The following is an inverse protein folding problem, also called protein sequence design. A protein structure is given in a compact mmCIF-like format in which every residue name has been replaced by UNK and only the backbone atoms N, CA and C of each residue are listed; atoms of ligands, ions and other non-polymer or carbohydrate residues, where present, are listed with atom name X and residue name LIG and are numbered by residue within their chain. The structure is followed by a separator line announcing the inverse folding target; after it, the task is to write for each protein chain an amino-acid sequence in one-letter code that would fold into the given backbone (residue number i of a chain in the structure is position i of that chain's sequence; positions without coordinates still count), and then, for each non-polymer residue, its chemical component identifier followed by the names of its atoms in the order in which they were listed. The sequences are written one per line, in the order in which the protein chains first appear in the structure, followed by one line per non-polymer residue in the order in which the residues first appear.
data_IF_966742762892
#
_entry.id   IF_966742762892
#
_cell.length_a   1.000
_cell.length_b   1.000
_cell.length_c   1.000
_cell.angle_alpha   90.00
_cell.angle_beta   90.00
_cell.angle_gamma   90.00
#
_symmetry.space_group_name_H-M   'P 1'
#
loop_
_entity.id
_entity.type
_entity.pdbx_description
1 polymer ?
#
# COMPACT_ATOMS: atom_id res chain seq x y z
N UNK A 1 -6.81 9.52 -10.77
CA UNK A 1 -5.29 8.40 -11.11
C UNK A 1 -5.68 7.93 -12.32
N UNK A 2 -5.01 8.12 -13.33
CA UNK A 2 -5.29 6.79 -14.40
C UNK A 2 -4.03 5.08 -14.25
N UNK A 3 -5.33 4.03 -14.18
CA UNK A 3 -4.87 3.24 -13.84
C UNK A 3 -3.81 1.94 -14.52
N UNK A 4 -4.13 2.57 -16.05
CA UNK A 4 -3.20 2.19 -17.04
C UNK A 4 -1.71 2.44 -17.04
N UNK A 5 -1.49 3.63 -16.82
CA UNK A 5 -0.13 4.03 -16.55
C UNK A 5 0.26 3.76 -15.48
N UNK A 6 -0.67 3.82 -13.80
CA UNK A 6 0.36 2.97 -12.81
C UNK A 6 0.61 1.53 -13.23
N UNK A 7 -0.34 0.34 -13.64
CA UNK A 7 0.17 -0.65 -14.56
C UNK A 7 1.06 -0.35 -15.22
N UNK A 8 1.74 -0.02 -16.08
CA UNK A 8 2.48 0.13 -16.90
C UNK A 8 3.97 0.77 -16.05
N UNK A 9 4.12 1.54 -15.25
CA UNK A 9 5.08 2.28 -14.29
C UNK A 9 5.53 0.65 -13.45
N UNK A 10 4.21 -0.11 -12.90
CA UNK A 10 4.69 -1.09 -12.33
C UNK A 10 5.09 -2.79 -12.88
N UNK A 11 4.64 -2.87 -14.34
CA UNK A 11 5.63 -3.08 -15.59
C UNK A 11 6.98 -2.98 -15.13
N UNK A 12 7.34 -1.99 -15.70
CA UNK A 12 8.35 -1.32 -16.45
C UNK A 12 9.16 -1.41 -15.16
N UNK A 13 8.71 -1.11 -14.03
CA UNK A 13 9.82 -1.23 -12.59
C UNK A 13 10.20 -2.43 -12.32
N UNK A 14 9.00 -3.82 -12.45
CA UNK A 14 9.56 -5.04 -12.51
C UNK A 14 10.67 -5.45 -13.32
N UNK A 15 10.59 -5.56 -15.18
CA UNK A 15 11.21 -5.65 -15.78
C UNK A 15 13.21 -4.89 -15.64
N UNK A 16 13.00 -3.93 -14.83
CA UNK A 16 14.43 -3.27 -15.13
C UNK A 16 14.57 -4.02 -13.50
N UNK A 17 14.15 -4.70 -12.23
CA UNK A 17 14.99 -5.49 -11.14
C UNK A 17 14.72 -6.63 -11.52
N UNK A 18 14.47 -7.35 -12.93
CA UNK A 18 14.04 -8.70 -13.16
C UNK A 18 13.58 -9.15 -12.12
N UNK A 19 11.85 -8.81 -11.75
CA UNK A 19 10.87 -9.30 -10.76
C UNK A 19 9.85 -9.87 -11.52
N UNK A 20 8.97 -11.07 -11.70
CA UNK A 20 8.34 -11.39 -12.48
C UNK A 20 6.81 -10.83 -11.87
N UNK A 21 6.26 -10.56 -12.72
CA UNK A 21 4.99 -9.65 -12.49
C UNK A 21 3.88 -10.61 -13.18
N UNK A 22 3.51 -11.89 -12.52
CA UNK A 22 2.11 -12.99 -13.14
C UNK A 22 0.90 -12.51 -13.04
N UNK A 23 0.51 -13.25 -13.86
CA UNK A 23 -1.00 -12.60 -14.10
C UNK A 23 -1.85 -12.33 -12.98
N UNK A 24 -1.92 -13.30 -12.02
CA UNK A 24 -2.43 -13.27 -10.55
C UNK A 24 -1.90 -12.07 -10.20
N UNK A 25 -0.47 -11.68 -10.08
CA UNK A 25 -0.19 -10.54 -9.41
C UNK A 25 -0.65 -9.18 -10.17
N UNK A 26 -0.67 -9.25 -11.44
CA UNK A 26 -1.37 -8.30 -12.51
C UNK A 26 -2.78 -7.83 -11.88
N UNK A 27 -3.75 -9.12 -11.48
CA UNK A 27 -4.94 -8.74 -11.11
C UNK A 27 -5.01 -8.55 -10.29
N UNK A 28 -4.83 -8.74 -9.09
CA UNK A 28 -4.66 -8.21 -7.59
C UNK A 28 -4.27 -6.36 -7.57
N UNK A 29 -3.10 -6.21 -8.56
CA UNK A 29 -2.85 -4.66 -8.50
C UNK A 29 -4.15 -3.97 -9.05
N UNK A 30 -4.58 -4.86 -10.73
CA UNK A 30 -5.50 -4.00 -10.93
C UNK A 30 -6.61 -3.74 -9.51
N UNK A 31 -7.10 -4.84 -9.35
CA UNK A 31 -8.36 -4.63 -8.62
C UNK A 31 -7.92 -3.23 -7.61
N UNK A 32 -7.01 -3.40 -6.91
CA UNK A 32 -6.46 -2.48 -5.78
C UNK A 32 -6.39 -1.20 -6.30
N UNK A 33 -6.00 -0.87 -7.85
CA UNK A 33 -5.89 0.59 -8.49
C UNK A 33 -7.54 1.16 -8.97
N UNK A 34 -8.30 0.40 -9.42
CA UNK A 34 -9.80 -0.02 -8.96
C UNK A 34 -10.49 1.23 -7.92
N UNK A 35 -9.72 0.46 -6.31
CA UNK A 35 -10.64 0.65 -5.50
C UNK A 35 -9.71 2.03 -4.82
N UNK A 36 -10.43 2.67 -4.62
CA UNK A 36 -9.95 3.80 -3.98
C UNK A 36 -9.68 4.30 -2.75
N UNK A 37 -9.09 3.36 -1.58
CA UNK A 37 -9.09 3.01 -0.48
C UNK A 37 -8.05 1.72 -0.29
N UNK A 38 -8.00 1.29 0.99
CA UNK A 38 -7.68 -0.15 1.92
C UNK A 38 -8.73 -1.00 1.73
N UNK A 39 -7.49 -2.15 1.36
CA UNK A 39 -8.37 -3.32 1.23
C UNK A 39 -7.86 -4.06 2.13
N UNK A 40 -8.84 -5.52 2.65
CA UNK A 40 -8.00 -6.16 3.15
C UNK A 40 -8.13 -7.47 2.29
N UNK A 41 -7.43 -8.72 2.96
CA UNK A 41 -6.99 -9.77 1.55
C UNK A 41 -8.19 -10.72 1.45
N UNK A 42 -9.27 -10.95 2.27
CA UNK A 42 -10.16 -11.42 1.94
C UNK A 42 -11.64 -10.64 0.73
N UNK A 43 -11.28 -9.51 1.48
CA UNK A 43 -11.90 -8.24 -0.20
C UNK A 43 -11.52 -8.87 -1.35
N UNK A 44 -9.97 -8.64 -1.04
CA UNK A 44 -9.22 -9.23 -2.38
C UNK A 44 -9.35 -9.98 -2.75
N UNK A 45 -9.55 -11.52 -2.25
CA UNK A 45 -10.34 -12.68 -2.73
C UNK A 45 -11.59 -12.81 -3.04
N UNK A 46 -12.48 -11.83 -2.78
CA UNK A 46 -13.87 -11.77 -3.28
C UNK A 46 -13.76 -11.30 -4.39
N UNK A 47 -13.42 -10.01 -4.68
CA UNK A 47 -12.68 -9.67 -5.93
C UNK A 47 -12.26 -10.34 -6.94
N UNK A 48 -11.14 -10.93 -6.42
CA UNK A 48 -10.30 -12.17 -7.50
C UNK A 48 -11.29 -13.05 -7.95
N UNK A 49 -12.03 -13.81 -7.10
CA UNK A 49 -12.75 -14.50 -7.74
C UNK A 49 -14.32 -14.49 -8.55
N UNK A 50 -14.03 -13.15 -8.78
CA UNK A 50 -15.51 -13.15 -9.77
C UNK A 50 -15.04 -12.92 -11.62
N UNK A 51 -13.28 -13.08 -11.08
CA UNK A 51 -12.34 -13.44 -12.72
C UNK A 51 -11.83 -14.80 -12.31
N UNK A 52 -11.83 -14.89 -11.51
CA UNK A 52 -10.71 -16.94 -11.54
C UNK A 52 -11.63 -17.35 -9.89
N UNK A 53 -12.68 -17.67 -10.13
CA UNK A 53 -13.23 -18.96 -9.34
C UNK A 53 -12.80 -20.05 -8.50
N UNK A 54 -11.30 -20.70 -9.30
CA UNK A 54 -10.23 -21.03 -8.55
C UNK A 54 -9.39 -20.57 -7.75
N UNK A 55 -9.20 -19.17 -7.36
CA UNK A 55 -9.11 -18.21 -6.90
C UNK A 55 -8.71 -18.28 -5.11
N UNK A 56 -7.69 -18.48 -4.12
CA UNK A 56 -7.73 -18.85 -3.13
C UNK A 56 -6.81 -18.10 -2.21
N UNK A 57 -6.93 -18.25 -0.95
CA UNK A 57 -6.47 -16.72 0.32
C UNK A 57 -4.80 -17.01 -0.35
N UNK A 58 -4.18 -18.18 -0.44
CA UNK A 58 -2.71 -18.07 -0.93
C UNK A 58 -2.24 -17.70 -2.10
N UNK A 59 -2.77 -17.30 -2.82
CA UNK A 59 -2.88 -16.66 -4.42
C UNK A 59 -3.10 -14.85 -3.75
N UNK A 60 -4.00 -14.63 -3.19
CA UNK A 60 -3.59 -12.96 -2.91
C UNK A 60 -2.89 -13.13 -1.46
N UNK A 61 -2.65 -13.97 -0.77
CA UNK A 61 -1.49 -13.42 0.05
C UNK A 61 -0.03 -13.84 -0.58
N UNK A 62 0.26 -14.27 -1.53
CA UNK A 62 1.59 -14.33 -2.36
C UNK A 62 2.07 -12.88 -3.31
N UNK A 63 0.37 -12.61 -3.95
CA UNK A 63 0.47 -11.32 -4.36
C UNK A 63 0.92 -10.16 -3.96
N UNK A 64 -0.20 -9.97 -2.45
CA UNK A 64 0.51 -8.91 -2.03
C UNK A 64 1.69 -8.92 -1.42
N UNK A 65 2.49 -10.00 -1.11
CA UNK A 65 4.26 -10.00 -0.87
C UNK A 65 4.70 -9.64 -1.77
N UNK A 66 4.42 -9.83 -2.61
CA UNK A 66 5.38 -9.24 -4.18
C UNK A 66 5.08 -7.99 -4.24
N UNK A 67 3.78 -7.53 -3.89
CA UNK A 67 3.69 -6.07 -4.22
C UNK A 67 4.25 -5.02 -3.02
N UNK A 68 4.19 -5.75 -2.01
CA UNK A 68 4.59 -5.04 -0.97
C UNK A 68 6.34 -5.07 -1.17
N UNK A 69 6.73 -5.96 -1.63
CA UNK A 69 8.25 -6.09 -1.68
C UNK A 69 9.01 -4.89 -2.82
N UNK A 70 8.01 -5.20 -3.70
CA UNK A 70 8.44 -4.05 -5.07
C UNK A 70 7.92 -2.91 -4.51
N UNK A 71 7.41 -2.46 -3.37
CA UNK A 71 6.99 -1.10 -2.85
C UNK A 71 5.70 -0.51 -3.69
N UNK A 72 4.85 -1.33 -4.10
CA UNK A 72 3.62 -1.11 -5.21
C UNK A 72 2.42 -0.81 -3.45
N UNK A 73 2.43 -1.76 -2.85
CA UNK A 73 1.76 -2.01 -1.70
C UNK A 73 2.05 -1.81 -0.38
N UNK A 74 1.24 -0.83 0.52
CA UNK A 74 1.49 -0.86 1.86
C UNK A 74 0.70 -1.52 2.87
N UNK A 75 1.53 -2.04 3.78
CA UNK A 75 0.49 -2.89 4.52
C UNK A 75 -0.03 -1.91 5.91
N UNK A 76 -1.15 -1.63 5.80
CA UNK A 76 -1.38 -0.82 7.55
C UNK A 76 -2.15 -1.68 8.13
N UNK A 77 -1.16 -2.24 9.59
CA UNK A 77 -1.07 -3.63 10.11
C UNK A 77 -2.05 -3.32 11.18
N UNK A 78 -2.24 -1.68 11.59
CA UNK A 78 -3.77 -1.40 12.68
C UNK A 78 -5.19 -1.87 12.50
N UNK A 79 -4.94 -2.08 10.95
CA UNK A 79 -6.53 -2.12 10.34
C UNK A 79 -6.19 -3.89 9.54
N UNK A 80 -5.05 -4.11 9.75
CA UNK A 80 -5.29 -5.32 8.87
C UNK A 80 -5.71 -5.31 7.41
N UNK A 81 -5.08 -4.37 6.79
CA UNK A 81 -5.37 -3.85 5.42
C UNK A 81 -4.07 -3.31 4.46
N UNK A 82 -4.34 -3.31 3.00
CA UNK A 82 -3.22 -3.07 2.38
C UNK A 82 -3.79 -1.78 1.20
N UNK A 83 -2.85 -0.86 1.39
CA UNK A 83 -3.14 0.26 0.73
C UNK A 83 -2.09 0.31 -1.08
N UNK A 84 -2.70 0.82 -2.12
CA UNK A 84 -2.02 0.24 -3.21
C UNK A 84 -1.12 1.98 -2.88
N UNK A 85 0.09 2.02 -3.48
CA UNK A 85 0.93 3.07 -3.40
C UNK A 85 0.93 3.82 -4.91
N UNK A 86 0.57 4.78 -5.20
CA UNK A 86 0.52 5.61 -6.21
C UNK A 86 1.70 6.59 -6.57
N UNK A 87 2.62 6.42 -5.54
CA UNK A 87 4.12 7.30 -5.67
C UNK A 87 5.55 5.99 -5.59
N UNK A 88 5.41 4.25 -5.90
CA UNK A 88 6.22 3.58 -6.19
C UNK A 88 7.12 3.91 -7.51
N UNK A 89 7.35 4.49 -7.89
CA UNK A 89 8.81 5.49 -9.02
C UNK A 89 9.14 5.81 -7.75
N UNK A 90 9.29 6.44 -6.70
CA UNK A 90 9.72 6.83 -5.61
C UNK A 90 9.99 5.91 -4.40
N UNK A 91 11.09 5.26 -4.82
CA UNK A 91 11.21 3.79 -3.70
C UNK A 91 11.91 3.96 -2.24
N UNK A 92 11.25 3.13 -1.64
CA UNK A 92 11.40 3.60 0.06
C UNK A 92 11.06 5.06 0.45
N UNK A 93 9.93 5.52 0.02
CA UNK A 93 9.68 7.14 0.50
C UNK A 93 9.04 6.07 2.17
N UNK A 94 9.20 6.86 3.28
CA UNK A 94 9.12 6.84 4.45
C UNK A 94 6.89 6.91 4.47
N UNK A 95 6.03 6.03 4.74
CA UNK A 95 4.90 5.78 4.80
C UNK A 95 3.56 6.71 6.02
N UNK A 96 3.40 7.79 5.71
CA UNK A 96 2.79 8.71 6.75
C UNK A 96 0.74 8.74 6.13
N UNK A 97 0.48 7.98 7.51
CA UNK A 97 -1.48 7.77 7.13
C UNK A 97 -1.87 8.65 8.28
N UNK A 98 -3.16 8.79 7.53
CA UNK A 98 -4.17 9.56 8.86
C UNK A 98 -5.60 8.28 8.64
N UNK A 99 -6.44 7.65 9.73
CA UNK A 99 -6.64 7.21 9.47
C UNK A 99 -7.68 7.45 10.15
N UNK A 100 -9.01 7.59 9.98
CA UNK A 100 -10.24 7.76 10.29
C UNK A 100 -11.09 6.40 11.18
N UNK A 101 -11.11 6.45 12.32
CA UNK A 101 -11.57 5.12 12.87
C UNK A 101 -13.04 5.06 12.85
N UNK A 102 -13.80 6.58 12.46
CA UNK A 102 -15.33 5.94 12.25
C UNK A 102 -15.82 5.32 10.89
N UNK A 103 -15.17 5.60 9.52
CA UNK A 103 -15.66 5.39 8.60
C UNK A 103 -14.29 4.51 7.68
N UNK A 104 -13.54 4.78 8.08
CA UNK A 104 -12.07 3.87 7.69
C UNK A 104 -11.49 4.20 6.69
N UNK A 105 -11.93 5.92 6.24
CA UNK A 105 -10.77 6.37 4.87
C UNK A 105 -9.50 6.31 5.56
N UNK A 106 -8.38 6.20 4.98
CA UNK A 106 -6.93 6.48 4.84
C UNK A 106 -6.50 7.92 4.11
N UNK A 107 -5.83 8.50 4.20
CA UNK A 107 -4.97 9.46 3.32
C UNK A 107 -3.72 9.28 3.74
N UNK A 108 -3.25 9.16 2.77
CA UNK A 108 -1.58 9.15 2.64
C UNK A 108 -1.12 10.61 2.51
N UNK A 109 -0.20 10.90 3.54
CA UNK A 109 0.83 12.37 3.66
C UNK A 109 1.84 12.36 3.71
N UNK A 110 2.79 13.05 2.57
CA UNK A 110 4.49 13.14 2.94
C UNK A 110 4.56 14.78 3.59
N UNK A 111 5.50 13.89 4.43
CA UNK A 111 6.24 15.49 4.60
C UNK A 111 8.10 14.94 5.46
N UNK A 112 8.97 15.58 4.74
CA UNK A 112 10.18 15.29 4.58
C UNK A 112 10.65 15.51 6.22
N UNK A 113 9.78 16.48 6.41
CA UNK A 113 10.08 17.03 8.50
C UNK A 113 10.18 16.04 9.25
N UNK A 114 8.96 15.52 9.06
CA UNK A 114 8.69 14.16 9.82
C UNK A 114 9.66 13.14 10.17
N UNK A 115 10.03 12.49 8.71
CA UNK A 115 11.13 11.90 8.26
C UNK A 115 12.27 12.02 8.80
N UNK A 116 12.49 13.35 8.51
CA UNK A 116 14.19 13.53 8.93
C UNK A 116 14.12 13.78 10.57
N UNK A 117 13.04 14.00 11.14
CA UNK A 117 12.85 13.89 13.26
C UNK A 117 13.27 12.75 13.44
N UNK A 118 12.50 11.37 12.91
CA UNK A 118 12.52 10.28 13.14
C UNK A 118 13.92 9.88 13.20
N UNK A 119 14.72 10.02 11.71
CA UNK A 119 16.39 9.30 11.01
C UNK A 119 16.67 10.44 12.38
N UNK A 120 17.00 11.40 12.71
CA UNK A 120 17.77 12.17 13.63
C UNK A 120 17.60 11.75 15.02
N UNK A 121 16.38 11.01 15.31
CA UNK A 121 16.19 10.34 16.90
C UNK A 121 16.91 9.27 16.48
N UNK A 122 16.54 7.90 15.87
CA UNK A 122 17.45 6.98 15.42
C UNK A 122 18.60 7.17 15.51
N UNK A 123 19.70 8.35 14.68
CA UNK A 123 20.82 8.21 14.61
C UNK A 123 21.16 8.05 16.14
N UNK A 124 20.82 9.09 16.77
CA UNK A 124 21.47 9.44 18.06
C UNK A 124 21.34 8.28 18.88
N UNK A 125 20.90 7.35 18.89
CA UNK A 125 20.40 6.02 19.66
C UNK A 125 21.63 5.15 19.34
N UNK A 126 21.69 4.72 17.70
CA UNK A 126 22.49 4.42 16.98
C UNK A 126 21.49 3.22 16.13
N UNK A 127 20.16 3.60 16.07
CA UNK A 127 19.36 2.91 15.42
C UNK A 127 19.02 2.77 13.38
N UNK A 128 19.68 1.75 13.01
CA UNK A 128 19.28 1.53 11.59
C UNK A 128 17.77 1.61 11.12
N UNK A 129 17.04 2.44 10.73
CA UNK A 129 15.86 2.06 10.09
C UNK A 129 15.61 1.80 9.22
N UNK A 130 14.88 0.41 8.60
CA UNK A 130 14.91 -0.15 7.67
C UNK A 130 13.60 0.34 6.68
N UNK A 131 12.92 0.19 7.41
CA UNK A 131 11.40 1.09 6.48
C UNK A 131 11.04 1.71 8.06
N UNK A 132 9.89 2.56 7.57
CA UNK A 132 8.83 3.43 8.32
C UNK A 132 7.35 3.91 7.90
N UNK A 133 6.77 2.95 8.76
CA UNK A 133 5.29 4.01 8.89
C UNK A 133 5.21 4.51 10.22
N UNK A 134 4.09 5.76 9.81
CA UNK A 134 3.68 6.32 10.84
C UNK A 134 2.52 6.46 10.16
N UNK A 135 1.12 6.17 11.78
CA UNK A 135 -0.08 5.77 11.65
C UNK A 135 -0.21 7.11 12.44
N UNK A 136 -1.57 8.16 12.16
CA UNK A 136 -2.01 8.93 12.86
C UNK A 136 -3.70 8.75 13.01
N UNK A 137 -4.41 8.01 13.95
CA UNK A 137 -5.94 7.43 14.07
C UNK A 137 -6.75 9.02 14.86
N UNK A 138 -7.65 9.01 14.35
CA UNK A 138 -8.57 10.04 14.41
C UNK A 138 -9.87 10.20 13.60
N UNK A 139 -10.77 11.52 13.58
CA UNK A 139 -11.63 11.99 12.55
C UNK A 139 -11.68 12.41 11.49
N UNK A 140 -12.05 12.00 10.44
CA UNK A 140 -11.70 12.81 8.97
C UNK A 140 -12.74 14.06 9.25
N UNK A 141 -12.52 15.11 8.80
CA UNK A 141 -13.31 16.44 8.49
C UNK A 141 -14.81 15.68 8.52
N UNK A 142 -15.27 15.37 7.58
CA UNK A 142 -16.50 14.60 7.51
C UNK A 142 -17.23 13.60 8.89
N UNK A 143 -16.12 12.78 9.09
CA UNK A 143 -16.85 12.49 10.43
C UNK A 143 -17.19 13.67 12.00
N UNK A 144 -16.07 14.21 11.64
CA UNK A 144 -16.31 15.46 12.93
C UNK A 144 -17.38 16.62 12.68
N UNK A 145 -18.08 16.42 11.69
CA UNK A 145 -19.18 17.40 10.94
C UNK A 145 -20.44 16.74 11.49
N UNK A 146 -20.40 15.49 11.16
CA UNK A 146 -21.75 14.65 11.33
C UNK A 146 -22.17 14.45 12.51
#
# INVERSE_FOLDING_TARGET
MNVNKLLQQAKDNCKRTGARFTPAREQVFLIMANNHGPMGAYELLDELKKQDTAAKPATVYRALDFLAKQGFVHKIESINAFLLCDHFSECNHPVQLLICDDCGAVEEIQSNNLELVIKTMADASGFKITHQVVEAHGQCQQCQAA
#
